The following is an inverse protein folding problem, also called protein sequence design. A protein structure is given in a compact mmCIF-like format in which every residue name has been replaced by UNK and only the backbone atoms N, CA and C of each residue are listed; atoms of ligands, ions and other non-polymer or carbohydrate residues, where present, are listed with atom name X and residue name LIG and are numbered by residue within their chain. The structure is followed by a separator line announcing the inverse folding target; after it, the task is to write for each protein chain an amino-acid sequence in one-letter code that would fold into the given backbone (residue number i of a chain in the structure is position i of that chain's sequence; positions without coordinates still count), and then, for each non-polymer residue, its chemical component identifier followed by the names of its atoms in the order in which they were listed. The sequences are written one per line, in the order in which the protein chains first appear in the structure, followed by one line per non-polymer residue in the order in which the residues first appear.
data_IF_132625629179
#
_entry.id   IF_132625629179
#
_cell.length_a   1.000
_cell.length_b   1.000
_cell.length_c   1.000
_cell.angle_alpha   90.00
_cell.angle_beta   90.00
_cell.angle_gamma   90.00
#
_symmetry.space_group_name_H-M   'P 1'
#
loop_
_entity.id
_entity.type
_entity.pdbx_description
1 polymer ?
#
# COMPACT_ATOMS: atom_id res chain seq x y z
N UNK A 1 -0.39 9.11 -9.18
CA UNK A 1 -0.97 9.17 -7.88
C UNK A 1 0.19 9.26 -6.94
N UNK A 2 -0.29 10.02 -5.68
CA UNK A 2 1.25 10.04 -4.94
C UNK A 2 0.23 9.83 -3.20
N UNK A 3 0.79 9.42 -2.54
CA UNK A 3 0.39 9.19 -0.81
C UNK A 3 1.71 10.26 0.01
N UNK A 4 1.46 10.97 1.14
CA UNK A 4 2.17 11.68 1.51
C UNK A 4 3.20 10.84 2.36
N UNK A 5 2.93 9.94 2.64
CA UNK A 5 4.07 9.08 3.67
C UNK A 5 3.43 7.62 3.32
N UNK A 6 4.51 6.89 3.12
CA UNK A 6 4.32 5.25 3.01
C UNK A 6 4.63 4.73 4.53
N UNK A 7 3.50 3.86 5.08
CA UNK A 7 3.29 3.48 6.37
C UNK A 7 3.53 4.34 7.57
N UNK A 8 2.68 5.59 7.35
CA UNK A 8 3.05 6.51 8.40
C UNK A 8 2.61 6.17 9.69
N UNK A 9 2.28 4.89 10.11
CA UNK A 9 2.39 4.60 11.90
C UNK A 9 3.27 3.48 12.08
N UNK A 10 3.82 3.18 10.77
CA UNK A 10 5.26 2.51 11.42
C UNK A 10 6.74 2.94 11.30
N UNK A 11 7.02 3.27 12.62
CA UNK A 11 8.58 3.59 13.48
C UNK A 11 9.54 3.06 13.19
N UNK A 12 9.23 1.40 12.84
CA UNK A 12 10.69 0.89 12.32
C UNK A 12 11.09 0.51 11.20
N UNK A 13 10.22 1.32 10.09
CA UNK A 13 10.64 0.96 8.81
C UNK A 13 11.46 1.43 8.44
N UNK A 14 12.79 1.04 7.34
CA UNK A 14 13.49 1.93 6.46
C UNK A 14 13.30 3.19 6.09
N UNK A 15 14.08 4.50 6.33
CA UNK A 15 13.41 5.79 5.93
C UNK A 15 12.06 6.57 6.20
N UNK A 16 11.79 5.60 7.43
CA UNK A 16 10.38 5.79 7.94
C UNK A 16 10.53 7.20 8.52
N UNK A 17 9.54 7.90 8.46
CA UNK A 17 8.97 8.90 9.11
C UNK A 17 7.05 8.69 9.78
N UNK A 18 7.19 8.65 10.78
CA UNK A 18 5.99 8.62 12.03
C UNK A 18 5.27 9.99 11.54
N UNK A 19 3.93 9.55 10.89
CA UNK A 19 2.49 11.43 11.04
C UNK A 19 1.33 10.62 11.13
N UNK A 20 1.36 11.14 12.37
CA UNK A 20 -0.52 11.15 12.58
C UNK A 20 -1.60 11.58 11.26
N UNK A 21 -2.58 11.29 11.80
CA UNK A 21 -3.68 11.74 10.60
C UNK A 21 -3.94 13.42 11.08
N UNK A 22 -3.84 14.26 12.11
CA UNK A 22 -3.68 15.30 12.02
C UNK A 22 -2.15 15.75 11.19
N UNK A 23 -1.28 15.59 11.68
CA UNK A 23 0.39 16.33 10.57
C UNK A 23 -0.07 15.55 9.09
N UNK A 24 -0.62 14.52 8.66
CA UNK A 24 -1.19 14.16 7.29
C UNK A 24 -2.05 15.02 7.06
N UNK A 25 -2.98 15.51 7.54
CA UNK A 25 -3.96 16.21 7.25
C UNK A 25 -3.74 17.31 7.05
N UNK A 26 -2.74 18.29 7.82
CA UNK A 26 -2.57 19.79 7.40
C UNK A 26 -1.85 19.67 6.57
N UNK A 27 -0.63 19.00 6.48
CA UNK A 27 0.48 18.73 5.29
C UNK A 27 -0.34 18.51 3.82
N UNK A 28 -1.31 18.05 3.88
CA UNK A 28 -2.13 18.17 2.78
C UNK A 28 -3.33 18.97 2.24
N UNK A 29 -3.23 19.82 3.51
CA UNK A 29 -4.08 21.23 3.68
C UNK A 29 -3.28 22.05 3.50
N UNK A 30 -2.52 22.79 3.60
CA UNK A 30 -1.46 23.77 4.30
C UNK A 30 -0.72 23.84 2.63
N UNK A 31 0.10 22.67 2.42
CA UNK A 31 1.34 22.26 1.50
C UNK A 31 1.18 21.48 0.07
N UNK A 32 0.93 20.46 0.36
CA UNK A 32 0.57 19.93 -1.18
C UNK A 32 -0.48 19.78 -1.71
N UNK A 33 -1.57 20.24 -1.49
CA UNK A 33 -2.69 20.24 -1.91
C UNK A 33 -2.97 21.58 -2.76
N UNK A 34 -2.74 22.61 -1.99
CA UNK A 34 -2.42 23.86 -2.49
C UNK A 34 -1.32 24.13 -3.68
N UNK A 35 -0.15 23.36 -3.64
CA UNK A 35 1.02 23.22 -4.32
C UNK A 35 0.75 22.41 -5.47
N UNK A 36 0.22 21.26 -5.72
CA UNK A 36 -0.69 20.63 -7.07
C UNK A 36 -1.69 21.95 -7.58
N UNK A 37 -2.51 22.17 -6.82
CA UNK A 37 -3.40 22.55 -7.41
C UNK A 37 -2.94 23.83 -8.27
N UNK A 38 -1.91 24.65 -7.82
CA UNK A 38 -1.14 25.69 -8.28
C UNK A 38 -0.45 25.62 -9.24
N UNK A 39 0.65 24.46 -9.31
CA UNK A 39 1.18 23.62 -10.67
C UNK A 39 0.27 23.21 -11.77
N UNK A 40 -1.16 23.40 -11.78
CA UNK A 40 -2.25 22.38 -12.59
C UNK A 40 -1.95 20.91 -12.40
N UNK A 41 -1.34 20.08 -11.91
CA UNK A 41 -1.15 18.50 -11.77
C UNK A 41 -2.54 18.22 -11.47
N UNK A 42 -2.76 17.24 -12.28
CA UNK A 42 -3.81 16.34 -12.30
C UNK A 42 -3.58 14.60 -11.38
N UNK A 43 -2.33 15.07 -10.78
CA UNK A 43 -1.88 13.70 -9.83
C UNK A 43 -2.60 14.11 -8.45
N UNK A 44 -3.47 12.68 -8.80
CA UNK A 44 -4.54 12.29 -7.53
C UNK A 44 -3.47 12.38 -5.88
N UNK A 45 -4.20 12.74 -4.81
CA UNK A 45 -3.59 12.16 -3.81
C UNK A 45 -4.13 11.56 -3.16
N UNK A 46 -3.69 10.13 -2.06
CA UNK A 46 -4.24 9.37 -1.49
C UNK A 46 -3.63 9.55 0.16
N UNK A 47 -4.61 9.31 1.13
CA UNK A 47 -4.31 9.33 2.43
C UNK A 47 -4.00 8.24 2.47
N UNK A 48 -2.97 7.77 3.91
CA UNK A 48 -2.86 6.96 4.73
C UNK A 48 -1.82 6.44 4.37
N UNK A 49 -2.04 5.22 3.05
CA UNK A 49 -0.96 4.09 3.06
C UNK A 49 -0.90 3.41 4.25
N UNK A 50 -1.33 2.79 4.70
CA UNK A 50 -0.93 1.73 5.83
C UNK A 50 -1.94 0.28 5.92
N UNK A 51 -1.88 -0.65 7.21
CA UNK A 51 -2.25 -1.50 7.07
C UNK A 51 -3.75 -1.07 7.72
N UNK A 52 -4.87 -2.35 7.48
CA UNK A 52 -6.12 -1.83 8.01
C UNK A 52 -6.44 -1.62 9.20
N UNK A 53 -5.46 -2.28 10.25
CA UNK A 53 -6.08 -2.09 11.77
C UNK A 53 -5.50 -0.76 12.03
N UNK A 54 -4.63 0.31 11.40
CA UNK A 54 -4.44 1.90 11.90
C UNK A 54 -3.03 1.00 12.73
N UNK A 55 -2.51 -0.07 12.39
CA UNK A 55 -1.14 -0.28 13.54
C UNK A 55 -1.75 -0.70 15.36
N UNK A 56 -3.14 -0.83 15.32
CA UNK A 56 -3.83 -0.79 16.07
C UNK A 56 -3.99 0.30 17.48
N UNK A 57 -3.17 1.70 17.09
CA UNK A 57 -3.39 2.78 17.89
C UNK A 57 -4.50 3.58 17.76
N UNK A 58 -5.41 3.47 18.72
CA UNK A 58 -6.39 4.02 19.02
C UNK A 58 -6.80 5.67 18.98
N UNK A 59 -5.90 6.29 18.81
CA UNK A 59 -5.91 7.84 18.34
C UNK A 59 -5.97 7.95 16.78
N UNK A 60 -5.65 6.88 15.62
CA UNK A 60 -5.66 6.68 14.25
C UNK A 60 -6.53 6.07 13.98
N UNK A 61 -7.23 5.27 14.34
CA UNK A 61 -8.54 4.77 13.74
C UNK A 61 -9.13 5.45 13.06
N UNK A 62 -9.73 5.09 11.94
CA UNK A 62 -9.89 5.71 10.82
C UNK A 62 -9.17 6.93 10.44
N UNK A 63 -8.08 6.64 10.37
CA UNK A 63 -7.60 7.58 9.57
C UNK A 63 -7.76 8.43 8.31
N UNK A 64 -8.17 8.15 7.52
CA UNK A 64 -8.68 8.40 5.84
C UNK A 64 -9.94 9.70 6.33
N UNK A 65 -10.84 8.79 7.34
CA UNK A 65 -12.28 9.22 7.58
C UNK A 65 -12.24 10.65 8.10
N UNK A 66 -11.11 10.29 9.31
CA UNK A 66 -10.88 12.33 9.77
C UNK A 66 -10.18 13.12 9.03
N UNK A 67 -9.37 12.47 8.09
CA UNK A 67 -8.81 13.70 6.84
C UNK A 67 -9.99 14.16 6.22
N UNK A 68 -11.08 13.30 6.10
CA UNK A 68 -12.33 13.70 5.32
C UNK A 68 -13.08 14.36 6.10
N UNK A 69 -13.42 14.59 7.06
CA UNK A 69 -14.12 15.07 7.54
C UNK A 69 -13.55 16.68 7.74
N UNK A 70 -12.18 17.06 7.69
CA UNK A 70 -11.84 18.12 7.19
C UNK A 70 -12.24 18.60 5.94
N UNK A 71 -12.95 19.32 5.37
CA UNK A 71 -13.35 19.93 4.21
C UNK A 71 -12.20 20.53 3.02
N UNK A 72 -11.31 21.39 3.82
CA UNK A 72 -10.53 21.77 3.45
C UNK A 72 -8.90 20.87 3.24
N UNK A 73 -8.91 20.05 3.76
CA UNK A 73 -8.15 18.82 3.09
C UNK A 73 -9.17 17.85 2.16
N UNK A 74 -10.16 17.64 2.18
CA UNK A 74 -10.70 16.50 1.65
C UNK A 74 -10.79 16.81 0.69
N UNK A 75 -11.19 18.20 -0.01
CA UNK A 75 -11.27 18.67 -1.58
C UNK A 75 -9.74 18.74 -2.08
N UNK A 76 -8.68 18.05 -1.73
CA UNK A 76 -7.63 17.43 -1.91
C UNK A 76 -7.70 16.30 -2.22
N UNK A 77 -8.29 15.05 -1.56
CA UNK A 77 -7.66 14.04 -1.44
C UNK A 77 -8.67 12.99 -2.30
N UNK A 78 -8.09 12.28 -3.44
CA UNK A 78 -9.09 11.53 -4.13
C UNK A 78 -9.35 10.05 -3.35
N UNK A 79 -8.69 9.97 -2.60
CA UNK A 79 -9.35 8.44 -2.05
C UNK A 79 -7.99 8.01 -0.65
N UNK A 80 -8.04 7.01 -0.55
CA UNK A 80 -7.37 6.53 0.44
C UNK A 80 -6.25 4.96 -0.25
N UNK A 81 -5.15 4.87 0.16
CA UNK A 81 -4.20 4.00 0.29
C UNK A 81 -4.09 3.02 1.28
N UNK A 82 -4.17 1.45 1.10
CA UNK A 82 -4.17 0.46 1.98
C UNK A 82 -2.94 -0.83 1.81
N UNK A 83 -2.81 -1.11 2.81
CA UNK A 83 -1.58 -2.27 3.13
C UNK A 83 -2.41 -3.34 3.89
N UNK A 84 -2.15 -5.08 3.76
CA UNK A 84 -2.27 -6.22 4.17
C UNK A 84 -2.27 -6.44 5.62
N UNK A 85 -0.33 -5.85 6.01
CA UNK A 85 -0.15 -6.35 6.92
C UNK A 85 -0.29 -6.49 8.06
N UNK A 86 -1.73 -5.75 8.57
CA UNK A 86 -2.48 -5.74 10.14
C UNK A 86 -3.83 -5.58 9.69
N UNK A 87 -4.71 -5.92 10.44
CA UNK A 87 -5.98 -6.01 10.39
C UNK A 87 -7.14 -7.34 9.37
N UNK A 88 -8.41 -6.61 8.42
CA UNK A 88 -8.82 -7.34 7.92
C UNK A 88 -9.07 -6.19 6.87
N UNK A 89 -9.28 -6.78 5.39
CA UNK A 89 -9.99 -6.20 4.69
C UNK A 89 -11.43 -5.07 4.34
N UNK A 90 -12.44 -5.84 5.38
CA UNK A 90 -13.37 -5.36 5.94
C UNK A 90 -13.12 -3.80 6.19
N UNK A 91 -12.07 -3.29 6.85
CA UNK A 91 -12.14 -1.54 6.49
C UNK A 91 -12.34 -1.23 5.43
N UNK A 92 -11.89 -1.75 4.19
CA UNK A 92 -12.12 -0.79 2.75
C UNK A 92 -13.58 -0.77 2.40
N UNK A 93 -14.33 -1.62 2.89
CA UNK A 93 -16.13 -1.52 2.75
C UNK A 93 -16.05 -0.83 3.96
N UNK A 94 -15.84 -0.68 5.18
CA UNK A 94 -16.38 0.35 6.05
C UNK A 94 -16.47 1.65 5.30
N UNK A 95 -14.78 2.12 5.02
CA UNK A 95 -14.19 3.01 4.20
C UNK A 95 -15.39 3.97 3.04
N UNK A 96 -15.36 2.80 2.07
CA UNK A 96 -16.26 3.13 0.91
C UNK A 96 -17.64 3.39 1.66
N UNK A 97 -18.47 2.44 2.64
CA UNK A 97 -19.84 2.53 2.76
C UNK A 97 -19.64 4.00 3.43
N UNK A 98 -18.91 4.51 3.81
CA UNK A 98 -18.87 5.97 5.31
C UNK A 98 -18.29 7.32 3.78
N UNK A 99 -17.89 6.78 3.17
CA UNK A 99 -17.33 8.14 1.93
C UNK A 99 -17.36 7.08 0.58
N UNK A 100 -18.04 6.99 0.18
CA UNK A 100 -18.75 6.47 -1.06
C UNK A 100 -17.93 7.02 -2.40
N UNK A 101 -17.56 8.58 -2.18
CA UNK A 101 -17.42 9.14 -3.49
C UNK A 101 -15.82 9.52 -3.49
N UNK A 102 -15.11 8.47 -2.07
CA UNK A 102 -13.17 8.62 -2.03
C UNK A 102 -13.02 7.00 -3.13
N UNK A 103 -12.20 7.54 -3.47
CA UNK A 103 -11.87 6.08 -4.30
C UNK A 103 -10.58 5.47 -3.27
N UNK A 104 -10.57 4.20 -3.16
CA UNK A 104 -9.71 3.57 -2.29
C UNK A 104 -8.55 2.47 -3.58
N UNK A 105 -7.21 2.33 -3.04
CA UNK A 105 -6.23 1.84 -3.50
C UNK A 105 -5.66 0.55 -2.35
N UNK A 106 -5.26 -0.62 -3.00
CA UNK A 106 -4.22 -1.60 -1.96
C UNK A 106 -3.12 -1.20 -3.10
N UNK A 107 -2.02 -0.61 -2.09
CA UNK A 107 -0.95 -0.04 -2.57
C UNK A 107 0.16 -0.77 -2.44
N UNK A 108 0.05 -1.83 -1.31
CA UNK A 108 1.56 -2.29 -0.76
C UNK A 108 0.94 -4.08 -0.40
N UNK A 109 1.76 -5.08 -0.65
CA UNK A 109 1.78 -6.31 0.11
C UNK A 109 3.14 -7.45 -0.56
N UNK A 110 3.62 -7.82 0.62
CA UNK A 110 4.78 -8.66 0.30
C UNK A 110 4.73 -9.89 0.14
N UNK A 111 5.23 -11.00 -0.87
CA UNK A 111 6.07 -12.28 -0.46
C UNK A 111 7.21 -12.45 -0.36
N UNK A 112 7.40 -13.62 0.82
CA UNK A 112 9.12 -13.82 1.10
C UNK A 112 9.02 -15.40 2.24
N UNK A 113 10.05 -15.45 2.43
CA UNK A 113 10.79 -16.44 3.26
C UNK A 113 9.72 -17.40 4.31
N UNK A 114 8.99 -15.86 5.32
CA UNK A 114 7.57 -16.14 6.16
C UNK A 114 6.75 -16.97 5.60
N UNK A 115 6.13 -16.63 4.35
CA UNK A 115 4.83 -16.99 4.37
C UNK A 115 4.97 -17.80 3.19
N UNK A 116 5.79 -18.68 2.59
CA UNK A 116 6.40 -19.61 1.44
C UNK A 116 5.88 -19.01 0.13
N UNK A 117 6.68 -17.85 0.13
CA UNK A 117 6.55 -17.36 -0.94
C UNK A 117 6.65 -17.19 -2.06
N UNK A 118 7.33 -18.16 -2.56
CA UNK A 118 7.60 -19.12 -3.15
C UNK A 118 7.24 -20.37 -3.99
N UNK A 119 6.22 -20.89 -3.21
CA UNK A 119 5.31 -22.02 -3.19
C UNK A 119 3.84 -21.49 -3.90
N UNK A 120 4.06 -21.72 -5.02
CA UNK A 120 3.01 -21.21 -5.90
C UNK A 120 1.62 -22.56 -5.24
N UNK A 121 1.66 -23.16 -5.10
CA UNK A 121 0.66 -23.80 -4.30
C UNK A 121 -0.20 -23.47 -3.29
N UNK A 122 0.73 -22.63 -2.23
CA UNK A 122 0.24 -22.36 -1.08
C UNK A 122 -0.17 -20.80 -1.76
N UNK A 123 0.77 -20.56 -2.18
CA UNK A 123 0.54 -18.77 -2.14
C UNK A 123 -0.63 -17.93 -3.28
N UNK A 124 -0.88 -18.73 -3.85
CA UNK A 124 -1.40 -18.48 -5.21
C UNK A 124 -3.01 -18.14 -4.87
N UNK A 125 -3.73 -19.18 -4.86
CA UNK A 125 -5.02 -19.23 -4.02
C UNK A 125 -5.12 -17.64 -2.79
N UNK A 126 -4.40 -17.94 -2.19
CA UNK A 126 -4.27 -16.95 -0.87
C UNK A 126 -4.17 -15.62 -1.08
N UNK A 127 -3.37 -15.00 -2.56
CA UNK A 127 -2.99 -14.00 -2.93
C UNK A 127 -4.03 -13.18 -3.91
N UNK A 128 -4.55 -14.41 -4.46
CA UNK A 128 -5.70 -14.19 -5.30
C UNK A 128 -6.70 -13.92 -4.39
N UNK A 129 -7.61 -14.38 -3.33
CA UNK A 129 -8.30 -14.19 -2.66
C UNK A 129 -8.03 -13.09 -1.51
N UNK A 130 -6.81 -12.80 -1.06
CA UNK A 130 -6.80 -11.27 0.08
C UNK A 130 -6.38 -10.36 -0.70
N UNK A 131 -5.42 -10.69 -1.57
CA UNK A 131 -4.92 -9.07 -2.89
C UNK A 131 -5.72 -9.11 -3.90
N UNK A 132 -5.87 -9.88 -4.84
CA UNK A 132 -6.15 -9.28 -6.09
C UNK A 132 -8.10 -9.20 -6.22
N UNK A 133 -8.47 -10.45 -6.00
CA UNK A 133 -10.05 -10.39 -6.00
C UNK A 133 -10.45 -9.98 -4.48
N UNK A 134 -9.72 -9.82 -3.29
CA UNK A 134 -10.16 -9.59 -2.27
C UNK A 134 -10.13 -7.99 -2.15
N UNK A 135 -9.79 -6.93 -2.62
CA UNK A 135 -9.44 -5.79 -2.60
C UNK A 135 -10.28 -5.41 -3.65
N UNK A 136 -10.55 -5.96 -4.91
CA UNK A 136 -11.17 -5.51 -6.03
C UNK A 136 -12.96 -5.77 -5.86
N UNK A 137 -13.23 -6.55 -5.38
CA UNK A 137 -14.18 -7.05 -4.61
C UNK A 137 -15.29 -6.20 -3.20
N UNK A 138 -13.67 -5.21 -2.56
CA UNK A 138 -14.23 -4.29 -1.41
C UNK A 138 -13.59 -2.83 -2.38
N UNK A 139 -14.05 -2.60 -3.58
CA UNK A 139 -13.75 -1.56 -3.83
C UNK A 139 -12.74 -0.31 -4.32
N UNK A 140 -11.63 -1.08 -4.12
CA UNK A 140 -10.26 -0.93 -4.72
C UNK A 140 -9.98 -0.98 -5.74
N UNK A 141 -9.67 0.79 -6.66
CA UNK A 141 -9.72 0.64 -8.06
C UNK A 141 -8.10 0.04 -8.93
N UNK A 142 -7.45 -0.14 -7.82
CA UNK A 142 -5.92 -0.39 -8.17
C UNK A 142 -5.44 -1.48 -6.91
N UNK A 143 -4.12 -2.69 -7.94
CA UNK A 143 -3.77 -3.14 -6.92
C UNK A 143 -2.32 -2.93 -7.29
N UNK A 144 -1.12 -2.86 -6.01
CA UNK A 144 -0.01 -2.62 -6.30
C UNK A 144 0.95 -3.71 -5.42
N UNK A 145 1.87 -4.23 -5.91
CA UNK A 145 2.42 -5.73 -4.42
C UNK A 145 4.15 -4.71 -4.55
N UNK A 146 4.59 -5.55 -3.63
CA UNK A 146 6.05 -5.26 -3.14
C UNK A 146 6.45 -6.52 -3.28
N UNK A 147 7.54 -6.63 -4.07
CA UNK A 147 8.12 -5.26 -5.17
C UNK A 147 7.97 -6.15 -6.90
N UNK A 148 8.19 -5.35 -7.38
CA UNK A 148 8.62 -6.09 -8.76
C UNK A 148 9.67 -6.78 -9.22
N UNK A 149 11.00 -6.65 -8.90
CA UNK A 149 12.11 -7.37 -8.94
C UNK A 149 12.84 -7.73 -8.21
N UNK A 150 13.33 -8.94 -7.75
CA UNK A 150 14.84 -9.02 -6.89
C UNK A 150 15.45 -10.32 -7.93
N UNK A 151 16.11 -10.22 -7.15
CA UNK A 151 17.72 -11.24 -7.41
C UNK A 151 17.92 -13.14 -6.64
N UNK A 152 17.89 -13.81 -7.04
CA UNK A 152 17.73 -14.79 -5.75
C UNK A 152 18.30 -15.06 -5.07
N UNK A 153 19.30 -13.90 -4.21
CA UNK A 153 19.54 -13.59 -3.19
C UNK A 153 18.93 -12.29 -2.15
N UNK A 154 18.19 -12.04 -2.83
CA UNK A 154 16.76 -10.76 -2.57
C UNK A 154 17.39 -9.43 -2.93
N UNK A 155 18.68 -9.40 -3.09
CA UNK A 155 18.99 -7.79 -3.31
C UNK A 155 18.66 -7.51 -5.12
N UNK A 156 18.41 -5.71 -5.32
CA UNK A 156 18.91 -4.77 -4.46
C UNK A 156 18.22 -4.79 -2.32
N UNK A 157 18.99 -5.09 -1.94
CA UNK A 157 18.08 -4.58 -0.50
C UNK A 157 19.20 -3.49 -0.03
N UNK A 158 18.61 -2.72 1.32
CA UNK A 158 19.03 -2.13 2.09
C UNK A 158 19.44 -2.17 3.89
N UNK A 159 19.91 -1.67 4.67
CA UNK A 159 19.66 -1.64 5.95
C UNK A 159 19.06 -1.35 6.02
N UNK A 160 18.16 -1.94 7.08
CA UNK A 160 16.41 -1.54 7.35
C UNK A 160 15.56 -1.93 6.47
N UNK A 161 15.80 -2.22 5.38
CA UNK A 161 14.86 -2.72 4.42
C UNK A 161 14.15 -3.83 4.21
N UNK A 162 13.34 -4.59 3.55
CA UNK A 162 12.80 -6.01 3.70
C UNK A 162 13.96 -7.21 2.93
N UNK A 163 14.72 -8.17 4.28
CA UNK A 163 15.71 -9.08 3.79
C UNK A 163 15.11 -10.12 3.34
N UNK A 164 14.31 -10.25 3.35
CA UNK A 164 13.10 -11.90 3.32
C UNK A 164 12.47 -11.74 2.32
N UNK A 165 11.70 -10.80 1.60
CA UNK A 165 11.12 -10.70 0.22
C UNK A 165 11.81 -10.94 -0.51
N UNK A 166 10.21 -11.67 -1.62
CA UNK A 166 11.13 -11.54 -3.38
C UNK A 166 9.88 -10.72 -3.78
N UNK A 167 10.50 -10.82 -4.94
CA UNK A 167 9.80 -10.33 -6.29
C UNK A 167 8.79 -10.76 -6.48
N UNK A 168 8.09 -9.98 -7.37
CA UNK A 168 7.10 -10.92 -8.19
C UNK A 168 8.03 -11.38 -9.43
N UNK A 169 9.13 -11.19 -9.29
CA UNK A 169 9.77 -11.80 -10.78
C UNK A 169 11.29 -12.09 -9.76
N UNK A 170 12.10 -12.99 -9.84
CA UNK A 170 13.34 -12.69 -8.99
C UNK A 170 13.95 -13.57 -10.33
N UNK A 171 15.63 -12.99 -10.46
CA UNK A 171 16.26 -13.08 -11.69
C UNK A 171 17.87 -13.37 -11.02
N UNK A 172 18.36 -14.94 -11.89
CA UNK A 172 19.51 -15.23 -11.56
C UNK A 172 20.63 -14.66 -11.18
N UNK A 173 21.15 -14.10 -10.81
CA UNK A 173 22.61 -13.09 -10.44
C UNK A 173 23.97 -14.12 -11.02
N UNK A 174 23.67 -15.16 -10.87
CA UNK A 174 24.53 -15.69 -11.89
C UNK A 174 24.62 -16.24 -13.08
N UNK A 175 23.13 -15.51 -14.08
CA UNK A 175 23.52 -15.95 -15.46
C UNK A 175 22.49 -14.71 -15.47
N UNK A 176 21.66 -14.16 -15.02
CA UNK A 176 21.06 -13.07 -15.20
C UNK A 176 20.15 -13.39 -16.82
N UNK A 177 19.63 -14.55 -16.68
CA UNK A 177 18.70 -14.95 -17.13
C UNK A 177 17.47 -15.83 -16.83
N UNK A 178 17.94 -16.63 -16.02
CA UNK A 178 17.04 -17.43 -15.12
C UNK A 178 15.80 -16.93 -14.60
N UNK A 179 14.66 -16.61 -14.98
CA UNK A 179 13.56 -16.26 -14.25
C UNK A 179 12.54 -17.52 -13.42
N UNK A 180 12.76 -16.80 -12.59
CA UNK A 180 11.47 -17.33 -11.40
C UNK A 180 10.25 -16.53 -11.43
N UNK A 181 8.90 -17.14 -11.32
CA UNK A 181 7.86 -16.05 -11.14
C UNK A 181 6.98 -16.74 -10.26
N UNK A 182 6.74 -15.61 -9.06
CA UNK A 182 6.78 -16.10 -7.90
C UNK A 182 4.90 -15.67 -8.12
N UNK A 183 3.99 -16.07 -7.13
CA UNK A 183 2.47 -15.46 -7.23
C UNK A 183 1.93 -14.02 -7.51
N UNK A 184 2.39 -13.10 -7.01
CA UNK A 184 2.12 -11.83 -6.94
C UNK A 184 2.55 -11.51 -8.77
N UNK A 185 3.26 -12.03 -9.24
CA UNK A 185 3.60 -11.74 -10.86
C UNK A 185 2.40 -12.53 -11.86
N UNK A 186 1.56 -13.52 -11.21
CA UNK A 186 0.33 -14.49 -11.86
C UNK A 186 -0.81 -13.33 -11.22
N UNK A 187 -1.77 -13.63 -10.22
CA UNK A 187 -2.47 -12.34 -9.87
C UNK A 187 -2.20 -10.85 -10.26
N UNK A 188 -1.55 -10.03 -10.24
CA UNK A 188 -1.33 -9.15 -10.85
C UNK A 188 -1.28 -9.15 -12.92
N UNK A 189 -1.01 -10.40 -13.47
CA UNK A 189 -1.13 -10.85 -14.73
C UNK A 189 -2.69 -10.96 -15.16
N UNK A 190 -3.70 -11.47 -14.07
CA UNK A 190 -5.05 -11.86 -14.33
C UNK A 190 -5.81 -10.66 -14.22
#
# INVERSE_FOLDING_TARGET
AVTPQNEPLNRGNSASLYMSWEEQRDFVKTALGPKFKAAGLATKIYAYDHNYDYSDIATEKNYPGKMYEDAAASQYLAGAAYHNYGGNREELLNIHKAYPEKELLFTETSIGTWNSGRDLSKRLLEDMKEVALGTINNWCRGVIVWNLMLDNDRAPNREGGCQTCYGAVDISNSDYKTIIRNSHYYIIAH
#
